data_IF_434333444459
#
_entry.id   IF_434333444459
#
_cell.length_a   1.000
_cell.length_b   1.000
_cell.length_c   1.000
_cell.angle_alpha   90.00
_cell.angle_beta   90.00
_cell.angle_gamma   90.00
#
_symmetry.space_group_name_H-M   'P 1'
#
loop_
_entity.id
_entity.type
_entity.pdbx_description
1 polymer ?
#
# COMPACT_ATOMS: atom_id res chain seq x y z
N UNK A 1 -14.27 7.07 9.95
CA UNK A 1 -13.44 5.78 10.44
C UNK A 1 -13.45 4.61 9.63
N UNK A 2 -14.13 4.06 9.49
CA UNK A 2 -14.56 3.17 8.31
C UNK A 2 -14.43 3.24 6.71
N UNK A 3 -15.00 4.53 6.25
CA UNK A 3 -14.46 4.59 5.22
C UNK A 3 -13.29 5.23 4.32
N UNK A 4 -12.15 5.79 5.22
CA UNK A 4 -10.58 6.07 4.73
C UNK A 4 -10.14 4.51 4.79
N UNK A 5 -10.62 3.22 5.40
CA UNK A 5 -10.37 1.61 5.49
C UNK A 5 -10.70 1.70 4.46
N UNK A 6 -11.92 1.57 3.55
CA UNK A 6 -12.45 1.02 2.76
C UNK A 6 -11.80 1.65 1.22
N UNK A 7 -11.48 3.34 1.67
CA UNK A 7 -10.51 3.68 0.40
C UNK A 7 -9.15 3.19 0.25
N UNK A 8 -8.69 2.70 1.40
CA UNK A 8 -6.90 1.63 1.48
C UNK A 8 -7.27 0.43 0.59
N UNK A 9 -8.22 0.12 1.04
CA UNK A 9 -8.18 -1.31 -0.02
C UNK A 9 -8.60 -1.30 -1.63
N UNK A 10 -9.16 -0.54 -1.38
CA UNK A 10 -9.69 0.21 -2.85
C UNK A 10 -8.57 0.21 -3.80
N UNK A 11 -7.81 1.34 -3.12
CA UNK A 11 -5.79 1.58 -3.81
C UNK A 11 -5.21 0.40 -3.58
N UNK A 12 -5.69 -0.60 -2.63
CA UNK A 12 -4.88 -2.01 -3.28
C UNK A 12 -5.06 -2.80 -3.86
N UNK A 13 -6.85 -2.58 -4.12
CA UNK A 13 -7.10 -3.68 -5.67
C UNK A 13 -6.66 -2.92 -6.58
N UNK A 14 -6.64 -1.57 -6.89
CA UNK A 14 -6.60 -1.02 -8.40
C UNK A 14 -5.15 -0.98 -8.32
N UNK A 15 -3.77 -0.73 -7.47
CA UNK A 15 -2.68 -1.13 -7.57
C UNK A 15 -2.14 -3.14 -7.86
N UNK A 16 -2.80 -3.96 -6.94
CA UNK A 16 -2.60 -5.48 -8.22
C UNK A 16 -3.35 -5.43 -9.07
N UNK A 17 -4.49 -4.63 -9.47
CA UNK A 17 -4.79 -5.14 -10.71
C UNK A 17 -4.13 -4.59 -11.64
N UNK A 18 -3.34 -3.34 -12.07
CA UNK A 18 -2.28 -2.08 -12.62
C UNK A 18 -0.72 -3.49 -12.36
N UNK A 19 -0.49 -4.52 -11.23
CA UNK A 19 0.53 -5.19 -11.22
C UNK A 19 0.53 -6.64 -12.41
N UNK A 20 -1.14 -6.45 -12.22
CA UNK A 20 -1.57 -8.17 -13.45
C UNK A 20 -1.70 -7.79 -14.97
N UNK A 21 -1.91 -6.38 -15.45
CA UNK A 21 -1.74 -5.53 -16.43
C UNK A 21 -0.22 -5.86 -16.55
N UNK A 22 0.65 -5.01 -16.09
CA UNK A 22 2.04 -5.35 -16.62
C UNK A 22 3.15 -6.52 -16.63
N UNK A 23 2.03 -7.57 -15.19
CA UNK A 23 2.88 -8.76 -15.61
C UNK A 23 2.72 -9.04 -16.97
N UNK A 24 1.34 -8.93 -17.55
CA UNK A 24 1.02 -9.63 -18.91
C UNK A 24 1.55 -9.05 -19.67
N UNK A 25 1.74 -8.18 -20.25
CA UNK A 25 1.85 -6.98 -21.51
C UNK A 25 2.83 -6.33 -20.77
N UNK A 26 4.12 -6.29 -19.86
CA UNK A 26 4.37 -4.89 -19.45
C UNK A 26 5.83 -5.12 -20.74
N UNK A 27 6.34 -3.44 -20.73
CA UNK A 27 7.74 -3.53 -21.40
C UNK A 27 8.00 -2.52 -20.75
N UNK A 28 9.25 -1.84 -21.21
CA UNK A 28 10.03 -1.23 -19.83
C UNK A 28 9.48 0.24 -19.64
N UNK A 29 8.67 0.52 -20.51
CA UNK A 29 7.80 2.12 -20.20
C UNK A 29 7.01 1.76 -18.77
N UNK A 30 5.62 0.94 -19.39
CA UNK A 30 5.27 0.35 -18.43
C UNK A 30 5.40 -0.15 -17.30
N UNK A 31 6.76 -1.03 -16.61
CA UNK A 31 7.19 -0.67 -15.47
C UNK A 31 7.54 0.27 -14.69
N UNK A 32 7.79 1.24 -15.31
CA UNK A 32 8.38 2.72 -15.05
C UNK A 32 6.97 3.47 -15.02
N UNK A 33 6.26 4.18 -15.68
CA UNK A 33 4.81 4.12 -15.15
C UNK A 33 4.12 3.62 -14.18
N UNK A 34 4.25 2.15 -13.51
CA UNK A 34 3.49 1.26 -12.81
C UNK A 34 4.38 1.97 -11.40
N UNK A 35 5.76 1.77 -11.49
CA UNK A 35 6.79 2.58 -10.43
C UNK A 35 6.58 3.60 -9.54
N UNK A 36 5.51 4.78 -10.93
CA UNK A 36 5.71 6.05 -10.48
C UNK A 36 4.08 6.21 -9.83
N UNK A 37 3.50 5.17 -10.14
CA UNK A 37 1.84 5.05 -10.03
C UNK A 37 2.05 3.93 -7.99
N UNK A 38 2.98 3.48 -7.76
CA UNK A 38 3.05 2.71 -6.59
C UNK A 38 3.64 3.88 -5.71
N UNK A 39 4.53 4.88 -5.97
CA UNK A 39 4.80 5.79 -5.27
C UNK A 39 3.82 6.34 -5.05
N UNK A 40 3.02 7.31 -5.54
CA UNK A 40 1.62 8.09 -5.46
C UNK A 40 0.46 6.78 -4.71
N UNK A 41 0.79 5.70 -5.30
CA UNK A 41 -0.50 5.25 -4.30
C UNK A 41 0.35 4.84 -2.45
N UNK A 42 1.39 4.70 -2.38
CA UNK A 42 2.24 4.42 -1.32
C UNK A 42 1.96 5.89 -0.61
N UNK A 43 2.19 6.85 -1.14
CA UNK A 43 2.35 8.51 -0.98
C UNK A 43 0.92 8.88 0.37
N UNK A 44 -0.34 8.38 -0.89
CA UNK A 44 -1.53 8.30 -0.53
C UNK A 44 -1.87 7.88 0.60
N UNK A 45 -1.80 6.85 1.12
CA UNK A 45 -1.80 5.66 2.34
C UNK A 45 -1.48 6.37 3.22
N UNK A 46 0.66 6.51 3.27
CA UNK A 46 1.09 7.52 4.52
C UNK A 46 0.29 8.57 4.46
N UNK A 47 -0.01 9.55 3.70
CA UNK A 47 -1.22 10.30 4.22
C UNK A 47 -2.09 10.16 4.84
N UNK A 48 -2.87 9.10 3.96
CA UNK A 48 -4.09 8.64 5.15
C UNK A 48 -4.01 8.10 6.39
N UNK A 49 -2.60 7.27 6.61
CA UNK A 49 -2.43 7.10 7.96
C UNK A 49 -1.91 8.21 9.29
N UNK A 50 -1.42 9.47 8.62
CA UNK A 50 -1.02 10.45 8.90
C UNK A 50 -2.27 11.31 9.55
N UNK A 51 -3.22 11.43 8.17
CA UNK A 51 -4.61 12.07 9.05
C UNK A 51 -5.45 11.34 9.64
N UNK A 52 -5.06 9.95 9.88
CA UNK A 52 -5.50 9.04 10.85
C UNK A 52 -5.55 9.33 12.15
N UNK A 53 -3.85 9.36 11.85
CA UNK A 53 -3.02 9.49 13.62
C UNK A 53 -4.11 11.06 14.36
N UNK A 54 -4.65 11.51 13.54
CA UNK A 54 -4.71 12.93 13.92
C UNK A 54 -6.57 12.99 14.67
N UNK A 55 -7.20 11.66 14.43
CA UNK A 55 -8.04 11.32 15.17
C UNK A 55 -8.10 10.08 16.05
N UNK A 56 -9.04 9.91 16.74
CA UNK A 56 -9.38 8.76 17.73
C UNK A 56 -8.57 7.34 17.43
N UNK A 57 -7.26 7.20 17.29
CA UNK A 57 -6.47 6.15 16.98
C UNK A 57 -6.60 4.80 17.76
N UNK A 58 -7.11 4.71 18.82
CA UNK A 58 -7.60 4.12 19.71
C UNK A 58 -8.74 4.21 19.99
N UNK A 59 -9.33 2.46 20.20
CA UNK A 59 -10.80 2.40 20.69
C UNK A 59 -11.01 2.59 22.03
N UNK A 60 -12.33 3.06 22.37
CA UNK A 60 -12.56 3.49 23.65
C UNK A 60 -12.98 1.82 24.59
N UNK A 61 -12.98 0.99 23.94
CA UNK A 61 -12.86 -0.33 24.69
C UNK A 61 -11.72 -0.86 24.99
N UNK A 62 -11.69 -1.60 26.12
CA UNK A 62 -10.50 -2.03 26.71
C UNK A 62 -10.79 -3.14 27.81
N UNK A 63 -10.35 -4.20 26.75
CA UNK A 63 -9.97 -5.52 27.54
C UNK A 63 -8.52 -5.12 27.97
N UNK A 64 -8.56 -5.34 29.11
CA UNK A 64 -7.05 -6.12 30.09
C UNK A 64 -6.17 -5.74 29.39
N UNK A 65 -5.21 -4.09 29.76
CA UNK A 65 -4.18 -3.39 29.54
C UNK A 65 -3.52 -3.27 28.28
N UNK A 66 -3.90 -3.78 26.91
CA UNK A 66 -4.09 -2.86 25.81
C UNK A 66 -4.86 -2.18 25.31
N UNK A 67 -4.65 -0.69 24.52
CA UNK A 67 -5.26 -0.30 23.85
C UNK A 67 -5.28 -0.89 22.40
N UNK A 68 -6.17 -1.45 21.82
CA UNK A 68 -6.11 -1.90 20.34
C UNK A 68 -6.45 -1.22 19.57
N UNK A 69 -5.70 -0.80 18.65
CA UNK A 69 -5.53 0.04 17.25
C UNK A 69 -7.20 -0.18 16.92
N UNK A 70 -8.07 0.71 16.55
CA UNK A 70 -9.69 0.71 15.47
C UNK A 70 -9.02 -0.40 14.41
N UNK A 71 -10.11 -1.49 14.56
CA UNK A 71 -10.10 -1.84 13.46
C UNK A 71 -9.24 -1.69 11.90
N UNK A 72 -10.13 -0.53 11.51
CA UNK A 72 -10.00 0.17 10.36
C UNK A 72 -8.80 0.80 10.39
N UNK A 73 -7.93 1.14 11.27
CA UNK A 73 -7.00 1.89 11.33
C UNK A 73 -5.56 0.70 11.36
N UNK A 74 -6.04 -0.66 11.82
CA UNK A 74 -4.72 -1.52 11.53
C UNK A 74 -5.06 -1.86 9.69
N UNK A 75 -6.29 -1.97 9.44
CA UNK A 75 -6.43 -2.21 7.81
C UNK A 75 -5.07 -1.04 7.07
N UNK A 76 -5.02 -0.25 7.18
CA UNK A 76 -4.66 1.40 6.74
C UNK A 76 -2.99 1.17 7.19
N UNK A 77 -2.35 0.40 8.48
CA UNK A 77 -1.21 0.21 8.35
C UNK A 77 -1.12 -0.64 7.68
N UNK A 78 -1.66 -1.93 7.69
CA UNK A 78 -1.25 -3.39 6.65
C UNK A 78 -0.99 -3.08 4.94
N UNK A 79 -1.91 -2.44 4.63
CA UNK A 79 -2.05 -1.61 3.59
C UNK A 79 -1.07 -1.30 3.33
N UNK A 80 -0.15 0.18 4.15
CA UNK A 80 0.63 0.81 3.98
C UNK A 80 2.32 0.05 3.57
N UNK A 81 2.31 -0.98 4.76
CA UNK A 81 3.04 -1.62 4.89
C UNK A 81 3.63 -2.83 3.41
N UNK A 82 2.58 -3.23 3.20
CA UNK A 82 2.56 -3.84 2.01
C UNK A 82 2.99 -3.47 0.68
N UNK A 83 2.31 -2.18 0.54
CA UNK A 83 2.65 -1.62 -1.05
C UNK A 83 3.85 -0.52 -0.70
N UNK A 84 4.81 -0.48 0.56
CA UNK A 84 5.97 -0.41 0.70
C UNK A 84 7.11 -1.17 0.30
N UNK A 85 6.78 -2.42 0.61
CA UNK A 85 7.56 -3.78 0.14
C UNK A 85 7.43 -3.87 -1.32
N UNK A 86 6.10 -3.61 -2.11
CA UNK A 86 6.00 -3.84 -3.31
C UNK A 86 6.67 -2.59 -4.40
N UNK A 87 6.93 -1.40 -3.36
CA UNK A 87 7.60 0.09 -4.34
C UNK A 87 9.04 -0.45 -3.97
N UNK A 88 9.62 -1.14 -2.84
CA UNK A 88 11.08 -1.64 -2.72
C UNK A 88 11.19 -2.69 -3.59
N UNK A 89 10.78 -3.51 -3.91
CA UNK A 89 11.08 -4.76 -4.92
C UNK A 89 10.49 -3.93 -6.33
N UNK A 90 10.02 -3.09 -6.17
CA UNK A 90 9.70 -2.48 -7.97
C UNK A 90 10.55 -1.31 -8.04
N UNK A 91 11.52 -0.82 -7.02
CA UNK A 91 13.02 -0.25 -7.50
C UNK A 91 13.91 -1.01 -7.71
N UNK A 92 13.86 -2.35 -7.03
CA UNK A 92 15.39 -3.23 -7.40
C UNK A 92 14.64 -4.11 -9.31
N UNK A 93 13.89 -3.86 -9.10
CA UNK A 93 13.72 -4.63 -10.76
C UNK A 93 13.98 -3.68 -11.76
N UNK A 94 13.58 -2.07 -11.33
CA UNK A 94 14.07 -1.27 -12.29
C UNK A 94 15.92 -0.78 -12.01
N UNK A 95 16.45 -0.98 -11.60
CA UNK A 95 17.80 -0.92 -10.84
C UNK A 95 18.45 -2.17 -11.61
N UNK A 96 17.92 -3.19 -12.29
CA UNK A 96 18.49 -4.46 -12.31
C UNK A 96 19.34 -5.24 -11.60
N UNK A 97 18.85 -4.74 -10.23
CA UNK A 97 19.82 -5.60 -9.21
C UNK A 97 18.95 -7.44 -8.95
N UNK A 98 17.65 -7.16 -9.21
CA UNK A 98 16.49 -8.45 -8.91
C UNK A 98 15.41 -8.35 -9.21
N UNK A 99 14.83 -9.74 -10.58
CA UNK A 99 13.64 -9.80 -11.50
C UNK A 99 12.15 -10.08 -10.37
N UNK A 100 12.84 -10.05 -8.89
CA UNK A 100 11.78 -10.98 -8.67
C UNK A 100 10.06 -10.67 -8.43
N UNK A 101 9.96 -9.03 -8.98
CA UNK A 101 8.26 -8.96 -9.11
C UNK A 101 7.79 -8.94 -10.71
N UNK A 102 8.79 -8.54 -11.75
CA UNK A 102 8.50 -8.79 -13.41
C UNK A 102 9.77 -9.97 -13.30
N UNK A 103 9.75 -10.84 -13.43
CA UNK A 103 10.42 -12.41 -13.94
C UNK A 103 9.99 -12.17 -15.80
N UNK A 104 11.23 -11.91 -16.17
CA UNK A 104 11.30 -11.53 -17.70
C UNK A 104 12.35 -13.16 -18.06
#
# INVERSE_FOLDING_TARGET
MIFISILAIVIDAVMFGAYIFQYQFGNQVSYTLGMLAQVIATLALVAMRVSYSKGKRWTNWRPYGYREPTFGYGIVVVSMIINLIVLFLYGLNIFGVNNIIFQR
#
